data_IF_561807765767
#
_entry.id   IF_561807765767
#
_cell.length_a   1.000
_cell.length_b   1.000
_cell.length_c   1.000
_cell.angle_alpha   90.00
_cell.angle_beta   90.00
_cell.angle_gamma   90.00
#
_symmetry.space_group_name_H-M   'P 1'
#
loop_
_entity.id
_entity.type
_entity.pdbx_description
1 polymer ?
#
# COMPACT_ATOMS: atom_id res chain seq x y z
N UNK A 1 -8.95 -12.62 12.63
CA UNK A 1 -7.36 -12.86 11.96
C UNK A 1 -7.64 -13.27 10.40
N UNK A 2 -6.62 -12.95 9.48
CA UNK A 2 -6.84 -12.77 8.39
C UNK A 2 -6.27 -14.34 8.39
N UNK A 3 -6.54 -15.73 7.15
CA UNK A 3 -6.03 -17.16 7.07
C UNK A 3 -6.49 -17.52 5.33
N UNK A 4 -5.59 -17.70 5.00
CA UNK A 4 -5.42 -18.06 4.10
C UNK A 4 -5.01 -19.58 3.90
N UNK A 5 -5.24 -20.39 2.74
CA UNK A 5 -4.94 -21.78 2.60
C UNK A 5 -4.20 -21.76 1.29
N UNK A 6 -3.20 -22.59 1.69
CA UNK A 6 -1.92 -23.40 0.18
C UNK A 6 -2.22 -24.39 -0.05
N UNK A 7 -1.93 -24.84 -1.57
CA UNK A 7 -1.77 -26.36 -1.75
C UNK A 7 -0.77 -26.28 -2.61
N UNK A 8 0.02 -27.19 -2.41
CA UNK A 8 0.82 -27.67 -3.70
C UNK A 8 0.93 -29.52 -3.96
N UNK A 9 1.79 -29.92 -4.64
CA UNK A 9 1.55 -31.58 -5.07
C UNK A 9 2.11 -32.26 -4.14
N UNK A 10 2.63 -31.53 -3.21
CA UNK A 10 3.54 -31.97 -1.79
C UNK A 10 2.54 -32.08 -0.47
N UNK A 11 1.55 -31.13 -0.55
CA UNK A 11 0.29 -30.73 0.82
C UNK A 11 -0.44 -29.71 0.88
N UNK A 12 -0.74 -29.45 1.96
CA UNK A 12 -1.44 -28.29 2.09
C UNK A 12 -0.95 -27.04 3.50
N UNK A 13 -1.01 -26.05 3.07
CA UNK A 13 -0.28 -24.99 4.29
C UNK A 13 -1.20 -24.53 4.62
N UNK A 14 -0.92 -24.03 5.60
CA UNK A 14 -2.05 -22.46 6.15
C UNK A 14 -1.01 -21.53 6.59
N UNK A 15 -1.37 -20.15 6.22
CA UNK A 15 -0.50 -18.79 6.77
C UNK A 15 -1.66 -17.69 6.69
N UNK A 16 -0.83 -16.23 7.11
CA UNK A 16 -1.57 -15.34 7.91
C UNK A 16 -1.76 -14.37 6.22
N UNK A 17 -0.98 -14.96 4.96
CA UNK A 17 -0.75 -14.03 3.97
C UNK A 17 -0.58 -15.03 3.15
N UNK A 18 -0.37 -14.73 1.73
CA UNK A 18 0.10 -15.15 0.19
C UNK A 18 1.49 -15.66 0.06
N UNK A 19 1.99 -13.70 1.04
CA UNK A 19 3.49 -14.37 0.84
C UNK A 19 4.45 -15.04 1.70
N UNK A 20 3.54 -15.44 3.30
CA UNK A 20 4.55 -16.36 3.95
C UNK A 20 3.80 -17.84 3.64
N UNK A 21 2.97 -18.25 2.49
CA UNK A 21 2.87 -19.35 2.03
C UNK A 21 3.68 -19.62 0.35
N UNK A 22 4.64 -18.57 0.33
CA UNK A 22 4.75 -18.47 -1.38
C UNK A 22 6.07 -19.65 -1.18
N UNK A 23 6.90 -19.84 -0.45
CA UNK A 23 7.39 -21.45 -0.68
C UNK A 23 6.72 -22.39 -0.47
N UNK A 24 5.52 -22.70 0.25
CA UNK A 24 5.13 -23.49 -0.07
C UNK A 24 3.88 -23.96 -0.19
N UNK A 25 3.40 -23.51 -1.30
CA UNK A 25 2.16 -23.49 -2.20
C UNK A 25 2.34 -22.68 -3.52
N UNK A 26 1.84 -23.29 -4.16
CA UNK A 26 1.51 -23.07 -5.31
C UNK A 26 0.50 -22.14 -6.00
N UNK A 27 -0.85 -22.05 -5.70
CA UNK A 27 -1.96 -21.86 -4.95
C UNK A 27 -2.71 -21.47 -3.48
N UNK A 28 -3.33 -20.59 -3.48
CA UNK A 28 -3.79 -20.10 -2.47
C UNK A 28 -5.31 -19.86 -2.46
N UNK A 29 -5.95 -19.66 -1.39
CA UNK A 29 -7.59 -19.89 -1.09
C UNK A 29 -7.41 -19.22 0.00
N UNK A 30 -8.32 -17.66 -0.33
CA UNK A 30 -8.68 -16.62 0.73
C UNK A 30 -9.90 -17.10 1.51
N UNK A 31 -9.64 -17.28 3.41
CA UNK A 31 -10.77 -17.59 3.86
C UNK A 31 -12.05 -16.31 4.15
N UNK A 32 -12.84 -16.77 4.22
CA UNK A 32 -13.91 -15.82 4.58
C UNK A 32 -14.33 -15.55 5.91
N UNK A 33 -14.69 -14.96 6.64
CA UNK A 33 -14.76 -14.58 8.45
C UNK A 33 -15.70 -15.20 8.76
N UNK A 34 -14.93 -16.50 10.10
CA UNK A 34 -15.84 -17.36 10.43
C UNK A 34 -15.28 -18.89 9.78
N UNK A 35 -15.00 -19.05 8.51
CA UNK A 35 -14.37 -19.99 8.00
C UNK A 35 -13.38 -20.92 8.67
N UNK A 36 -13.81 -21.83 8.90
CA UNK A 36 -12.66 -23.66 9.64
C UNK A 36 -11.93 -24.09 8.46
N UNK A 37 -11.00 -24.38 8.91
CA UNK A 37 -9.67 -25.26 7.27
C UNK A 37 -10.04 -26.72 8.42
N UNK A 38 -10.15 -27.70 7.98
CA UNK A 38 -9.44 -28.77 8.15
C UNK A 38 -8.26 -29.30 7.24
N UNK A 39 -6.99 -29.52 7.38
CA UNK A 39 -6.14 -30.00 6.34
C UNK A 39 -4.82 -30.96 7.22
N UNK A 40 -4.61 -31.63 6.68
CA UNK A 40 -3.87 -32.51 6.47
C UNK A 40 -2.98 -32.94 5.08
N UNK A 41 -1.75 -33.63 4.89
CA UNK A 41 -1.10 -33.71 4.28
C UNK A 41 -1.60 -33.24 2.75
N UNK A 42 -2.50 -34.27 2.89
CA UNK A 42 -3.69 -34.48 1.35
C UNK A 42 -4.98 -33.97 1.12
N UNK A 43 -5.33 -33.32 2.50
CA UNK A 43 -7.03 -33.07 2.79
C UNK A 43 -6.94 -31.58 3.08
N UNK A 44 -7.38 -30.92 1.76
CA UNK A 44 -7.89 -29.52 2.37
C UNK A 44 -9.81 -29.49 2.43
N UNK A 45 -10.24 -29.39 3.56
CA UNK A 45 -11.71 -28.87 3.74
C UNK A 45 -11.65 -27.66 4.50
N UNK A 46 -12.91 -26.81 3.55
CA UNK A 46 -13.38 -25.51 4.34
C UNK A 46 -14.53 -26.06 4.60
N UNK A 47 -15.11 -25.12 6.34
CA UNK A 47 -16.27 -25.45 6.20
C UNK A 47 -16.83 -23.58 6.40
N UNK A 48 -18.00 -23.09 6.59
CA UNK A 48 -18.47 -22.06 7.02
C UNK A 48 -19.11 -22.13 8.29
N UNK A 49 -19.35 -20.71 8.61
CA UNK A 49 -20.13 -20.68 9.68
C UNK A 49 -21.06 -21.44 10.69
N UNK A 50 -22.04 -22.30 9.42
CA UNK A 50 -23.17 -23.14 9.97
C UNK A 50 -22.42 -24.56 9.98
N UNK A 51 -20.76 -24.79 9.55
CA UNK A 51 -20.52 -26.12 9.64
C UNK A 51 -20.80 -26.94 8.11
N UNK A 52 -21.24 -26.64 7.20
CA UNK A 52 -21.39 -27.04 5.94
C UNK A 52 -20.00 -26.66 4.87
N UNK A 53 -19.55 -27.74 4.31
CA UNK A 53 -18.82 -27.94 3.80
C UNK A 53 -18.94 -26.80 2.69
N UNK A 54 -17.90 -25.72 2.25
CA UNK A 54 -17.71 -24.77 1.15
C UNK A 54 -16.62 -25.28 0.24
N UNK A 55 -16.59 -24.19 -0.95
CA UNK A 55 -15.71 -24.31 -1.77
C UNK A 55 -15.39 -22.95 -1.82
N UNK A 56 -13.89 -22.75 -1.94
CA UNK A 56 -13.26 -21.15 -2.21
C UNK A 56 -12.61 -21.08 -3.32
N UNK A 57 -12.23 -19.91 -4.08
CA UNK A 57 -11.61 -20.38 -5.14
C UNK A 57 -9.99 -20.28 -4.90
N UNK A 58 -9.25 -21.02 -5.73
CA UNK A 58 -7.82 -21.30 -5.37
C UNK A 58 -7.22 -19.99 -6.30
N UNK A 59 -6.45 -19.33 -6.23
CA UNK A 59 -5.64 -18.48 -7.15
C UNK A 59 -4.18 -18.57 -6.97
N UNK A 60 -3.68 -18.82 -8.24
CA UNK A 60 -1.85 -18.62 -7.90
C UNK A 60 -1.26 -17.66 -7.37
N UNK A 61 -0.52 -18.32 -6.54
CA UNK A 61 0.10 -17.12 -5.77
C UNK A 61 1.00 -15.68 -6.17
N UNK A 62 1.38 -16.03 -7.53
CA UNK A 62 1.41 -15.01 -8.38
C UNK A 62 3.00 -13.95 -7.70
N UNK A 63 4.01 -14.90 -7.01
CA UNK A 63 5.22 -14.35 -7.02
C UNK A 63 6.49 -15.46 -7.07
N UNK A 64 7.16 -15.06 -8.03
CA UNK A 64 8.48 -15.97 -7.92
C UNK A 64 9.45 -16.00 -7.13
N UNK A 65 10.10 -17.23 -7.33
CA UNK A 65 11.06 -17.48 -6.56
C UNK A 65 12.01 -16.26 -6.10
N UNK A 66 12.66 -15.50 -7.27
CA UNK A 66 13.55 -14.30 -7.24
C UNK A 66 13.00 -13.68 -6.41
N UNK A 67 11.48 -13.01 -6.45
CA UNK A 67 11.00 -12.15 -6.00
C UNK A 67 11.09 -12.37 -4.21
N UNK A 68 10.95 -13.58 -3.80
CA UNK A 68 10.76 -14.08 -2.50
C UNK A 68 12.27 -14.77 -1.97
N UNK A 69 13.65 -14.09 -2.74
CA UNK A 69 14.91 -14.91 -2.28
C UNK A 69 15.24 -13.11 -1.86
N UNK A 70 16.65 -13.76 -0.96
CA UNK A 70 17.93 -12.31 -0.77
C UNK A 70 18.10 -11.74 -1.91
N UNK A 71 18.81 -12.97 -2.42
CA UNK A 71 19.99 -12.51 -4.14
C UNK A 71 21.15 -12.12 -3.53
N UNK A 72 21.68 -11.38 -3.65
CA UNK A 72 23.23 -11.14 -3.27
C UNK A 72 23.04 -10.25 -2.03
N UNK A 73 22.02 -9.76 -1.08
CA UNK A 73 22.03 -8.91 -0.51
C UNK A 73 21.59 -9.63 1.07
N UNK A 74 22.64 -9.42 2.48
CA UNK A 74 22.68 -9.73 3.39
C UNK A 74 21.10 -9.89 3.89
N UNK A 75 20.44 -8.84 3.96
CA UNK A 75 19.02 -7.98 4.65
C UNK A 75 17.75 -8.17 3.44
N UNK A 76 16.82 -9.03 3.48
CA UNK A 76 15.99 -8.28 2.80
C UNK A 76 15.05 -6.81 2.35
N UNK A 77 15.56 -6.16 4.09
CA UNK A 77 15.46 -4.73 3.64
C UNK A 77 16.34 -3.79 2.82
N UNK A 78 17.73 -4.47 2.51
CA UNK A 78 18.74 -4.09 1.93
C UNK A 78 18.27 -4.24 0.29
N UNK A 79 17.46 -5.36 0.52
CA UNK A 79 16.72 -6.26 -0.86
C UNK A 79 16.01 -4.71 -1.51
N UNK A 80 15.72 -4.15 -0.57
CA UNK A 80 13.74 -3.68 -0.59
C UNK A 80 14.23 -2.66 -1.07
N UNK A 81 15.44 -1.61 -0.21
CA UNK A 81 16.16 -0.51 -0.89
C UNK A 81 16.02 -0.36 -2.28
N UNK A 82 17.18 -1.14 -2.59
CA UNK A 82 17.69 -1.17 -3.78
C UNK A 82 16.45 -1.35 -4.98
N UNK A 83 15.02 -1.76 -4.29
CA UNK A 83 13.95 -2.30 -5.38
C UNK A 83 13.18 -0.85 -5.59
N UNK A 84 13.46 0.11 -5.10
CA UNK A 84 12.81 1.50 -4.72
C UNK A 84 12.72 1.67 -6.60
N UNK A 85 13.62 2.28 -7.25
CA UNK A 85 13.34 2.86 -7.91
C UNK A 85 12.25 1.94 -9.28
N UNK A 86 13.15 0.01 -8.93
CA UNK A 86 11.92 -0.25 -9.99
C UNK A 86 10.06 -0.06 -9.23
N UNK A 87 10.05 -0.41 -8.45
CA UNK A 87 8.48 -0.34 -7.63
C UNK A 87 8.04 1.16 -7.87
N UNK A 88 8.56 2.14 -7.79
CA UNK A 88 8.25 3.47 -8.25
C UNK A 88 7.93 3.43 -9.74
N UNK A 89 8.76 3.40 -10.73
CA UNK A 89 8.58 3.46 -11.93
C UNK A 89 7.57 2.01 -12.51
N UNK A 90 7.51 1.48 -11.78
CA UNK A 90 6.44 -0.38 -12.47
C UNK A 90 4.56 0.74 -11.86
N UNK A 91 4.96 1.32 -10.84
CA UNK A 91 3.80 2.09 -10.14
C UNK A 91 3.32 2.85 -11.07
N UNK A 92 4.35 4.07 -11.37
CA UNK A 92 3.71 5.47 -11.72
C UNK A 92 2.92 4.41 -13.51
N UNK A 93 3.77 3.83 -14.13
CA UNK A 93 3.42 3.39 -15.41
C UNK A 93 2.27 3.15 -15.96
N UNK A 94 1.39 2.57 -14.43
CA UNK A 94 -0.04 2.50 -14.76
C UNK A 94 -0.54 3.74 -14.81
N UNK A 95 -0.48 4.87 -14.71
CA UNK A 95 -0.92 5.64 -14.66
C UNK A 95 -0.52 7.10 -15.98
N UNK A 96 0.22 6.65 -16.50
CA UNK A 96 0.68 7.19 -17.46
C UNK A 96 0.21 7.25 -18.77
N UNK A 97 -0.68 8.17 -19.29
CA UNK A 97 -1.24 8.04 -20.77
C UNK A 97 0.08 8.25 -21.83
N UNK A 98 0.38 7.43 -22.60
CA UNK A 98 1.69 7.17 -23.33
C UNK A 98 1.05 8.26 -24.49
N UNK A 99 0.15 8.31 -25.06
CA UNK A 99 -0.09 8.81 -25.99
C UNK A 99 -0.33 10.59 -25.71
N UNK A 100 -1.11 10.98 -24.98
CA UNK A 100 -1.07 12.07 -24.34
C UNK A 100 0.13 12.84 -23.90
N UNK A 101 0.83 11.80 -23.12
CA UNK A 101 1.40 12.65 -21.98
C UNK A 101 1.15 12.91 -20.65
N UNK A 102 0.48 12.24 -20.48
CA UNK A 102 -0.83 12.63 -19.16
C UNK A 102 -0.64 11.44 -17.63
N UNK A 103 -0.52 12.13 -16.57
CA UNK A 103 -1.07 11.22 -15.30
C UNK A 103 -2.58 11.17 -15.74
N UNK A 104 -3.34 9.83 -15.76
CA UNK A 104 -4.38 9.50 -15.85
C UNK A 104 -4.78 8.47 -14.74
N UNK A 105 -6.15 8.22 -14.29
CA UNK A 105 -6.48 7.08 -13.33
C UNK A 105 -7.43 6.52 -14.27
N UNK A 106 -7.53 5.75 -15.20
CA UNK A 106 -8.67 5.40 -16.07
C UNK A 106 -9.26 4.04 -15.85
N UNK A 107 -8.64 3.69 -14.93
CA UNK A 107 -8.70 1.44 -14.38
C UNK A 107 -9.99 1.88 -13.55
N UNK A 108 -10.51 2.75 -13.18
CA UNK A 108 -11.70 3.10 -11.66
C UNK A 108 -12.64 3.63 -12.19
N UNK A 109 -13.65 3.04 -12.19
CA UNK A 109 -14.99 3.67 -12.57
C UNK A 109 -15.58 4.54 -11.76
N UNK A 110 -14.73 5.59 -10.85
CA UNK A 110 -15.23 6.67 -9.91
C UNK A 110 -15.46 7.75 -10.63
N UNK A 111 -16.76 8.37 -10.72
CA UNK A 111 -16.52 9.94 -10.39
C UNK A 111 -16.06 10.34 -9.63
N UNK A 112 -14.71 11.18 -9.84
CA UNK A 112 -14.06 11.72 -9.14
C UNK A 112 -14.48 13.49 -8.91
N UNK A 113 -15.35 14.02 -9.89
CA UNK A 113 -16.12 15.07 -9.89
C UNK A 113 -16.50 15.59 -8.64
N UNK A 114 -17.26 14.10 -8.39
CA UNK A 114 -18.56 14.37 -7.24
C UNK A 114 -17.50 14.22 -6.06
N UNK A 115 -16.49 14.47 -5.95
CA UNK A 115 -15.75 13.97 -4.00
C UNK A 115 -15.25 15.22 -3.67
N UNK A 116 -15.92 15.72 -2.64
CA UNK A 116 -15.88 17.37 -1.95
C UNK A 116 -14.81 17.08 -1.05
N UNK A 117 -14.82 15.93 -0.13
CA UNK A 117 -13.45 15.44 1.01
C UNK A 117 -12.74 14.23 0.55
N UNK A 118 -11.83 14.27 1.29
CA UNK A 118 -11.42 12.78 1.22
C UNK A 118 -10.60 12.60 2.61
N UNK A 119 -10.71 11.26 2.91
CA UNK A 119 -10.58 10.97 4.31
C UNK A 119 -8.98 9.43 4.02
N UNK A 120 -8.18 9.69 4.19
CA UNK A 120 -7.13 9.15 4.03
C UNK A 120 -7.06 8.14 5.53
N UNK A 121 -6.98 6.87 5.37
CA UNK A 121 -7.04 6.06 6.62
C UNK A 121 -6.41 5.24 6.38
N UNK A 122 -4.88 4.42 7.20
CA UNK A 122 -4.32 3.34 7.23
C UNK A 122 -3.50 3.64 8.56
N UNK A 123 -2.70 2.73 9.07
CA UNK A 123 -1.39 2.75 9.90
C UNK A 123 0.00 2.56 9.74
N UNK A 124 0.70 2.54 10.61
CA UNK A 124 2.04 2.49 10.31
C UNK A 124 2.73 3.61 9.37
N UNK A 125 3.21 2.94 8.34
CA UNK A 125 4.08 3.29 7.48
C UNK A 125 3.54 4.38 6.07
N UNK A 126 1.97 3.65 6.47
CA UNK A 126 0.90 3.75 5.20
C UNK A 126 0.47 4.75 5.82
N UNK A 127 -0.16 5.05 6.84
CA UNK A 127 -0.36 6.20 7.53
C UNK A 127 0.29 7.65 7.48
N UNK A 128 1.53 7.25 7.34
CA UNK A 128 3.00 8.63 6.73
C UNK A 128 3.00 8.88 5.41
N UNK A 129 2.39 7.54 4.58
CA UNK A 129 2.18 8.18 3.13
C UNK A 129 1.11 9.19 2.91
N UNK A 130 -0.19 8.73 3.83
CA UNK A 130 -1.56 9.23 4.14
C UNK A 130 -1.37 11.12 4.41
N UNK A 131 -0.48 11.09 4.80
CA UNK A 131 -0.10 12.58 5.38
C UNK A 131 0.93 13.73 4.44
N UNK A 132 1.59 12.54 3.72
CA UNK A 132 2.48 13.15 2.27
C UNK A 132 1.46 13.72 1.49
N UNK A 133 0.50 13.09 1.24
CA UNK A 133 -0.66 12.79 -0.02
C UNK A 133 -1.79 13.87 0.74
N UNK A 134 -1.53 14.33 1.89
CA UNK A 134 -2.66 15.32 2.84
C UNK A 134 -2.25 16.51 1.40
N UNK A 135 -0.91 16.62 1.54
CA UNK A 135 -0.22 17.79 0.73
C UNK A 135 -0.65 18.16 -0.86
N UNK A 136 -0.44 16.89 -1.09
CA UNK A 136 -0.42 16.93 -2.47
C UNK A 136 -2.08 16.91 -2.99
N UNK A 137 -3.17 16.12 -2.50
CA UNK A 137 -4.91 16.55 -2.66
C UNK A 137 -4.97 17.99 -2.75
N UNK A 138 -4.67 18.43 -1.37
CA UNK A 138 -4.67 20.26 -0.89
C UNK A 138 -4.41 21.08 -2.20
N UNK A 139 -3.29 21.04 -2.48
CA UNK A 139 -2.25 21.35 -3.07
C UNK A 139 -2.53 21.33 -5.12
N UNK A 140 -3.07 20.21 -5.25
CA UNK A 140 -3.03 19.55 -7.03
C UNK A 140 -4.90 19.73 -7.09
N UNK A 141 -5.49 19.44 -6.42
CA UNK A 141 -6.83 18.97 -6.52
C UNK A 141 -7.51 19.53 -6.02
N UNK A 142 -7.40 20.47 -4.76
CA UNK A 142 -8.09 21.74 -4.37
C UNK A 142 -9.06 21.05 -3.69
N UNK A 143 -8.74 19.76 -2.75
CA UNK A 143 -9.80 18.80 -1.96
C UNK A 143 -9.14 18.64 -0.50
N UNK A 144 -10.39 18.86 0.16
CA UNK A 144 -10.20 18.86 1.94
C UNK A 144 -10.02 17.47 2.53
N UNK A 145 -8.68 17.29 3.04
CA UNK A 145 -8.18 15.93 2.96
C UNK A 145 -7.65 15.71 4.67
N UNK A 146 -8.61 14.75 5.28
CA UNK A 146 -8.63 14.62 6.63
C UNK A 146 -7.68 13.13 7.03
N UNK A 147 -6.58 13.15 7.39
CA UNK A 147 -5.71 12.13 7.93
C UNK A 147 -5.99 11.43 9.24
N UNK A 148 -6.64 9.59 8.99
CA UNK A 148 -6.58 9.14 10.13
C UNK A 148 -6.13 7.55 10.04
N UNK A 149 -5.39 7.66 11.68
CA UNK A 149 -4.93 6.72 11.72
C UNK A 149 -6.08 5.68 12.46
N UNK A 150 -6.29 4.57 11.12
CA UNK A 150 -7.05 3.56 11.62
C UNK A 150 -7.34 2.83 12.69
N UNK A 151 -6.43 2.53 13.50
CA UNK A 151 -6.95 2.08 14.87
C UNK A 151 -7.73 3.12 15.61
N UNK A 152 -7.61 4.39 15.27
CA UNK A 152 -8.82 5.70 16.35
C UNK A 152 -9.91 5.89 15.43
N UNK A 153 -10.07 5.87 13.84
CA UNK A 153 -10.67 5.98 12.87
C UNK A 153 -12.18 5.15 13.54
N UNK A 154 -12.64 4.10 13.64
CA UNK A 154 -13.95 3.85 14.24
C UNK A 154 -14.22 3.92 15.39
N UNK A 155 -13.19 3.94 16.16
CA UNK A 155 -13.92 4.81 17.73
C UNK A 155 -13.94 6.46 18.08
N UNK A 156 -13.16 6.88 17.64
CA UNK A 156 -13.81 8.28 17.32
C UNK A 156 -15.35 8.96 16.82
N UNK A 157 -15.97 8.01 15.94
CA UNK A 157 -16.97 8.28 15.20
C UNK A 157 -17.13 9.66 14.09
N UNK A 158 -16.21 9.66 13.16
CA UNK A 158 -15.58 10.84 12.49
C UNK A 158 -17.29 10.97 12.21
N UNK A 159 -17.10 12.46 11.72
CA UNK A 159 -18.19 12.83 10.57
C UNK A 159 -17.74 12.53 9.14
N UNK A 160 -18.72 12.63 8.79
CA UNK A 160 -18.49 11.73 7.48
C UNK A 160 -19.65 12.22 7.00
N UNK A 161 -19.36 12.67 5.16
CA UNK A 161 -19.83 13.31 4.47
C UNK A 161 -20.47 12.23 3.30
N UNK A 162 -21.22 12.15 2.75
CA UNK A 162 -22.50 11.05 2.06
C UNK A 162 -21.08 11.38 0.42
N UNK A 163 -20.93 12.56 0.06
CA UNK A 163 -20.08 12.97 -0.94
C UNK A 163 -18.70 12.62 -0.43
N UNK A 164 -17.77 12.68 0.54
CA UNK A 164 -16.34 11.99 0.53
C UNK A 164 -15.92 10.46 0.20
N UNK A 165 -14.91 10.58 0.15
CA UNK A 165 -14.38 9.41 -0.73
C UNK A 165 -13.55 8.82 0.41
N UNK A 166 -13.63 7.64 1.45
CA UNK A 166 -12.64 7.25 2.29
C UNK A 166 -12.00 6.31 1.44
N UNK A 167 -10.32 6.44 1.70
CA UNK A 167 -9.48 6.14 0.85
C UNK A 167 -8.50 5.00 1.88
N UNK A 168 -8.22 3.95 1.42
CA UNK A 168 -7.73 2.74 2.77
C UNK A 168 -6.46 2.55 1.95
N UNK A 169 -5.23 2.78 2.93
CA UNK A 169 -4.38 2.17 2.54
C UNK A 169 -3.41 1.00 3.23
N UNK A 170 -2.78 0.30 2.79
CA UNK A 170 -2.42 -1.18 3.26
C UNK A 170 -1.65 -1.88 2.17
N UNK A 171 -0.62 -2.14 2.46
CA UNK A 171 0.73 -2.60 1.75
C UNK A 171 -0.04 -4.43 1.70
N UNK A 172 -0.20 -5.13 2.77
CA UNK A 172 -0.62 -6.65 2.91
C UNK A 172 -2.04 -6.72 2.11
N UNK A 173 -2.90 -5.27 2.88
CA UNK A 173 -4.55 -5.83 2.67
C UNK A 173 -5.24 -6.37 3.44
N UNK A 174 -3.98 -6.72 4.52
CA UNK A 174 -4.76 -7.73 5.88
C UNK A 174 -4.53 -6.99 7.32
N UNK A 175 -4.19 -5.67 7.44
CA UNK A 175 -3.87 -4.78 8.67
C UNK A 175 -5.35 -4.86 9.17
N UNK A 176 -5.19 -5.63 10.21
CA UNK A 176 -6.93 -5.73 11.25
C UNK A 176 -8.02 -4.07 11.43
N UNK A 177 -6.89 -3.17 11.69
CA UNK A 177 -7.49 -1.82 12.01
C UNK A 177 -7.97 -1.28 11.01
N UNK A 178 -7.39 -1.26 9.37
CA UNK A 178 -7.50 -0.77 8.59
C UNK A 178 -8.62 -0.80 7.97
N UNK A 179 -8.85 -3.08 8.13
CA UNK A 179 -9.95 -3.28 7.38
C UNK A 179 -11.58 -2.97 8.37
N UNK A 180 -11.11 -2.82 9.96
CA UNK A 180 -12.36 -2.68 10.41
C UNK A 180 -12.84 -1.14 10.25
N UNK A 181 -11.89 -0.03 9.94
CA UNK A 181 -12.17 1.27 9.54
C UNK A 181 -12.63 1.01 8.11
N UNK A 182 -12.57 0.31 7.43
CA UNK A 182 -13.27 0.44 6.00
C UNK A 182 -14.51 -0.03 6.13
N UNK A 183 -14.67 -1.78 6.97
CA UNK A 183 -16.58 -1.61 7.18
C UNK A 183 -17.07 -0.69 7.95
N UNK A 184 -16.19 -0.09 8.94
CA UNK A 184 -17.12 0.72 9.20
C UNK A 184 -17.79 2.00 8.22
N UNK A 185 -17.31 2.60 7.51
CA UNK A 185 -17.30 3.35 6.31
C UNK A 185 -18.55 2.65 5.38
N UNK A 186 -18.51 1.80 4.70
CA UNK A 186 -18.92 0.85 4.42
C UNK A 186 -20.34 1.28 4.91
N UNK A 187 -20.67 0.81 6.20
CA UNK A 187 -22.09 0.52 7.03
C UNK A 187 -22.63 2.10 7.09
N UNK A 188 -21.41 3.34 6.37
CA UNK A 188 -22.24 4.39 6.77
C UNK A 188 -22.50 4.92 5.04
N UNK A 189 -22.43 4.21 4.78
CA UNK A 189 -22.88 4.19 3.08
C UNK A 189 -21.98 5.26 2.48
N UNK A 190 -20.81 5.09 2.75
CA UNK A 190 -19.65 6.39 2.28
C UNK A 190 -19.11 5.42 1.50
N UNK A 191 -18.45 6.30 0.03
CA UNK A 191 -17.93 5.46 -1.10
C UNK A 191 -16.48 4.87 -0.53
N UNK A 192 -16.04 4.20 -1.36
CA UNK A 192 -14.63 3.26 -0.33
C UNK A 192 -13.41 2.93 -1.61
N UNK A 193 -12.13 3.14 -1.48
CA UNK A 193 -11.44 2.80 -2.15
C UNK A 193 -10.25 2.82 -1.37
N UNK A 194 -9.56 1.02 -2.20
CA UNK A 194 -8.50 0.77 -1.66
C UNK A 194 -7.02 0.95 -2.39
N UNK A 195 -6.18 1.36 -1.58
CA UNK A 195 -5.02 0.91 -2.31
C UNK A 195 -3.75 0.01 -1.08
N UNK A 196 -3.61 -0.87 -2.32
CA UNK A 196 -3.06 -2.47 -1.36
C UNK A 196 -1.91 -3.13 -2.70
N UNK A 197 -1.11 -3.70 -1.71
CA UNK A 197 0.34 -4.54 -3.02
C UNK A 197 -0.27 -5.85 -3.21
N UNK A 198 -0.65 -6.39 -2.30
CA UNK A 198 -1.57 -7.79 -2.52
C UNK A 198 -2.88 -7.77 -3.02
N UNK A 199 -3.00 -8.92 -4.30
CA UNK A 199 -4.15 -8.88 -4.83
C UNK A 199 -5.09 -9.60 -4.05
N UNK A 200 -6.42 -9.69 -4.42
CA UNK A 200 -7.31 -10.32 -3.45
C UNK A 200 -6.99 -10.49 -2.28
N UNK A 201 -6.29 -9.75 -1.16
CA UNK A 201 -6.51 -8.88 0.04
C UNK A 201 -7.80 -9.26 0.28
N UNK A 202 -8.37 -9.30 1.71
CA UNK A 202 -9.45 -8.64 2.53
C UNK A 202 -10.27 -7.52 2.13
N UNK A 203 -9.37 -6.06 2.33
CA UNK A 203 -9.36 -4.43 1.86
C UNK A 203 -9.50 -4.45 0.30
N UNK A 204 -8.82 -5.63 -0.45
CA UNK A 204 -9.02 -5.35 -1.78
C UNK A 204 -10.19 -5.82 -2.16
N UNK A 205 -10.85 -7.16 -1.94
CA UNK A 205 -12.30 -7.21 -2.05
C UNK A 205 -13.48 -6.99 -1.83
N UNK A 206 -13.03 -6.38 -0.72
CA UNK A 206 -13.96 -5.31 0.43
C UNK A 206 -14.36 -3.74 -0.06
N UNK A 207 -13.50 -3.40 -0.70
CA UNK A 207 -13.70 -1.70 -1.06
C UNK A 207 -14.69 -2.11 -2.34
N UNK A 208 -15.34 -0.96 -2.60
CA UNK A 208 -16.04 -0.68 -3.92
C UNK A 208 -15.33 -0.45 -5.18
N UNK A 209 -13.32 0.40 -4.68
CA UNK A 209 -12.54 0.43 -5.71
C UNK A 209 -11.82 -0.10 -5.19
N UNK A 210 -10.47 -0.34 -6.23
CA UNK A 210 -9.11 -1.21 -5.53
C UNK A 210 -8.67 -0.72 -6.55
N UNK A 211 -7.10 0.21 -5.96
CA UNK A 211 -5.70 0.44 -6.57
C UNK A 211 -4.46 -0.53 -6.18
N UNK A 212 -4.23 -1.25 -7.01
CA UNK A 212 -3.10 -1.97 -6.92
C UNK A 212 -1.71 -1.03 -6.91
N UNK A 213 -0.28 -1.38 -5.51
CA UNK A 213 0.91 -1.05 -6.16
C UNK A 213 1.47 -1.74 -6.88
N UNK A 214 2.36 -1.84 -7.44
CA UNK A 214 3.37 -2.52 -8.15
C UNK A 214 4.90 -3.07 -7.33
N UNK A 215 4.56 -2.51 -5.79
CA UNK A 215 6.24 -2.93 -5.14
C UNK A 215 6.43 -4.40 -5.12
N UNK A 216 5.99 -5.33 -6.02
CA UNK A 216 6.40 -6.57 -4.97
C UNK A 216 6.28 -7.36 -4.20
N UNK A 217 6.74 -8.19 -3.96
CA UNK A 217 6.86 -8.98 -2.56
C UNK A 217 7.98 -8.07 -1.43
N UNK A 218 6.98 -7.77 -0.17
CA UNK A 218 8.06 -7.15 0.64
C UNK A 218 8.04 -7.77 1.55
N UNK A 219 8.92 -8.39 1.87
CA UNK A 219 9.16 -9.21 3.27
C UNK A 219 10.10 -8.70 4.73
N UNK A 220 10.80 -7.83 4.37
CA UNK A 220 11.37 -7.54 5.66
C UNK A 220 10.20 -6.41 6.28
N UNK A 221 10.47 -6.49 7.87
CA UNK A 221 10.21 -6.38 8.96
C UNK A 221 9.04 -5.20 8.67
N UNK A 222 10.44 -3.97 8.32
CA UNK A 222 10.03 -2.31 8.34
C UNK A 222 9.86 -2.04 6.77
N UNK A 223 8.76 -1.63 6.56
CA UNK A 223 8.27 -1.43 5.21
C UNK A 223 9.17 -0.23 4.59
N UNK A 224 9.52 -0.65 3.30
CA UNK A 224 10.40 0.18 2.85
C UNK A 224 9.70 0.66 1.25
N UNK A 225 10.06 -0.07 -0.08
CA UNK A 225 9.60 0.24 -1.42
C UNK A 225 8.14 0.74 -1.32
N UNK A 226 7.24 -0.30 -0.01
CA UNK A 226 5.72 -0.09 -0.46
C UNK A 226 5.30 1.46 -0.10
N UNK A 227 6.03 2.25 0.56
CA UNK A 227 5.91 3.21 1.04
C UNK A 227 5.70 4.36 0.22
N UNK A 228 6.89 4.78 -0.73
CA UNK A 228 7.58 5.33 -2.24
C UNK A 228 6.42 4.53 -2.98
N UNK A 229 6.22 3.30 -2.97
CA UNK A 229 5.08 3.14 -4.45
C UNK A 229 3.66 3.50 -4.11
N UNK A 230 3.39 3.17 -2.28
CA UNK A 230 1.43 3.91 -2.34
C UNK A 230 2.15 5.55 -2.39
N UNK A 231 3.21 6.27 -1.99
CA UNK A 231 3.38 8.05 -2.44
C UNK A 231 2.90 8.17 -4.10
N UNK A 232 3.50 7.08 -5.13
CA UNK A 232 3.54 7.07 -6.21
C UNK A 232 1.89 7.26 -6.82
N UNK A 233 1.12 6.03 -6.29
CA UNK A 233 -0.30 6.34 -6.80
C UNK A 233 -0.87 7.38 -6.09
N UNK A 234 -1.22 7.79 -4.43
CA UNK A 234 -1.43 9.03 -3.98
C UNK A 234 -1.17 10.60 -5.14
N UNK A 235 0.08 10.46 -5.24
CA UNK A 235 -0.15 11.73 -5.91
C UNK A 235 -0.33 11.52 -7.37
N UNK A 236 -0.59 10.60 -8.51
CA UNK A 236 -1.02 10.12 -9.87
C UNK A 236 -2.59 10.45 -8.87
N UNK A 237 -3.42 9.96 -8.08
CA UNK A 237 -4.67 10.47 -8.08
C UNK A 237 -5.16 11.62 -7.81
N UNK A 238 -3.99 12.44 -7.17
CA UNK A 238 -4.03 13.80 -6.74
C UNK A 238 -4.09 14.87 -7.97
N UNK A 239 -2.79 13.90 -9.16
CA UNK A 239 -2.65 15.22 -10.19
C UNK A 239 -3.99 14.84 -11.38
N UNK A 240 -4.49 13.34 -11.13
CA UNK A 240 -5.86 12.86 -12.16
C UNK A 240 -7.26 13.69 -11.37
N UNK A 241 -7.15 14.06 -10.41
CA UNK A 241 -7.79 14.85 -9.56
C UNK A 241 -7.88 16.07 -10.02
N UNK A 242 -7.02 16.58 -9.88
CA UNK A 242 -6.97 18.09 -10.13
C UNK A 242 -7.04 18.59 -11.36
N UNK A 243 -7.01 17.64 -12.31
CA UNK A 243 -7.04 18.00 -13.98
C UNK A 243 -8.78 17.72 -14.26
N UNK A 244 -9.52 17.00 -13.26
CA UNK A 244 -10.59 16.53 -13.53
C UNK A 244 -11.40 18.04 -13.01
N UNK A 245 -10.78 18.68 -11.83
CA UNK A 245 -11.35 19.86 -11.03
C UNK A 245 -11.06 20.91 -11.88
N UNK A 246 -9.99 20.78 -12.70
CA UNK A 246 -9.43 21.94 -13.71
C UNK A 246 -8.33 23.03 -12.46
N UNK A 247 -8.42 22.07 -11.36
CA UNK A 247 -7.23 23.15 -10.63
C UNK A 247 -5.80 22.92 -10.95
N UNK A 248 -5.86 22.13 -11.98
CA UNK A 248 -4.40 21.58 -12.72
C UNK A 248 -5.26 21.71 -14.31
N UNK A 249 -4.07 22.71 -15.36
CA UNK A 249 -4.30 22.34 -16.92
C UNK A 249 -3.39 20.99 -17.42
N UNK A 250 -4.30 20.63 -18.64
CA UNK A 250 -3.43 19.19 -19.26
C UNK A 250 -1.89 20.11 -19.61
N UNK A 251 -1.25 20.73 -19.53
CA UNK A 251 0.27 21.36 -19.54
C UNK A 251 0.64 20.74 -18.35
N UNK A 252 0.23 21.44 -17.14
CA UNK A 252 0.65 21.27 -16.04
C UNK A 252 0.87 19.68 -15.63
N UNK A 253 -0.09 18.92 -15.93
CA UNK A 253 0.06 17.68 -15.72
C UNK A 253 1.00 16.86 -16.64
N UNK A 254 1.26 17.42 -17.77
CA UNK A 254 2.55 16.62 -18.87
C UNK A 254 3.55 16.98 -18.34
N UNK A 255 4.02 18.37 -17.54
CA UNK A 255 4.94 18.45 -16.90
C UNK A 255 5.70 17.68 -15.84
N UNK A 256 4.25 17.82 -15.01
CA UNK A 256 4.51 16.99 -13.71
C UNK A 256 4.62 15.47 -13.99
N UNK A 257 4.16 14.89 -15.18
CA UNK A 257 4.07 13.40 -15.90
C UNK A 257 5.49 13.56 -16.33
N UNK A 258 6.64 14.27 -16.89
CA UNK A 258 7.47 14.26 -17.27
C UNK A 258 8.59 14.49 -15.75
N UNK A 259 8.56 14.89 -15.02
CA UNK A 259 9.59 15.04 -14.22
C UNK A 259 9.04 13.78 -13.12
N UNK A 260 7.87 13.29 -12.99
CA UNK A 260 7.74 11.98 -12.41
C UNK A 260 8.68 10.74 -12.69
N UNK A 261 8.85 10.68 -14.37
CA UNK A 261 9.01 9.41 -14.91
C UNK A 261 10.72 9.88 -14.63
N UNK A 262 11.62 10.78 -14.30
CA UNK A 262 13.35 10.81 -13.57
C UNK A 262 12.71 10.35 -12.69
N UNK A 263 12.12 9.89 -11.65
CA UNK A 263 12.40 9.43 -10.28
C UNK A 263 12.55 8.15 -10.03
N UNK A 264 12.76 7.20 -10.82
CA UNK A 264 13.22 5.80 -10.58
C UNK A 264 14.27 6.39 -10.40
N UNK A 265 15.14 7.22 -11.38
CA UNK A 265 17.06 7.26 -11.50
C UNK A 265 17.41 8.46 -10.44
N UNK A 266 16.35 9.40 -10.32
CA UNK A 266 16.69 10.07 -9.16
C UNK A 266 16.59 8.98 -7.46
N UNK A 267 15.92 8.06 -7.70
CA UNK A 267 16.01 7.04 -6.40
C UNK A 267 17.51 6.43 -6.79
N UNK A 268 17.18 5.76 -7.70
CA UNK A 268 19.05 5.04 -7.92
C UNK A 268 19.92 5.83 -7.21
N UNK A 269 20.13 7.36 -7.76
CA UNK A 269 21.22 8.07 -7.53
C UNK A 269 21.13 8.42 -5.77
N UNK A 270 20.39 8.69 -4.91
CA UNK A 270 19.67 8.82 -4.14
C UNK A 270 20.22 7.49 -3.07
N UNK A 271 20.24 6.33 -3.46
CA UNK A 271 20.69 4.70 -2.84
C UNK A 271 22.38 4.81 -3.31
N UNK A 272 22.74 5.11 -4.17
CA UNK A 272 23.76 5.28 -4.36
C UNK A 272 25.09 6.52 -3.35
N UNK A 273 24.37 7.07 -3.46
CA UNK A 273 24.55 8.32 -2.41
C UNK A 273 24.43 8.05 -0.61
N UNK A 274 23.76 7.57 -0.03
CA UNK A 274 23.11 6.73 1.14
C UNK A 274 24.68 6.25 1.40
N UNK A 275 25.26 5.42 0.76
CA UNK A 275 26.74 4.49 1.39
C UNK A 275 27.67 5.51 2.23
N UNK A 276 27.53 6.95 1.41
CA UNK A 276 28.08 7.73 2.10
C UNK A 276 28.04 8.02 3.59
N UNK A 277 26.43 7.81 4.25
CA UNK A 277 25.97 7.79 5.40
C UNK A 277 26.47 7.10 6.44
N UNK A 278 27.43 5.62 6.26
CA UNK A 278 27.75 4.90 6.83
C UNK A 278 28.99 5.14 8.02
N UNK A 279 29.41 6.42 8.00
CA UNK A 279 30.22 7.06 8.90
C UNK A 279 29.72 7.70 9.59
N UNK A 280 27.83 8.53 9.57
CA UNK A 280 27.54 8.94 10.17
C UNK A 280 27.01 8.17 11.34
N UNK A 281 26.24 7.07 10.32
CA UNK A 281 25.80 6.15 10.99
C UNK A 281 26.35 5.39 12.33
N UNK A 282 27.87 5.32 11.76
CA UNK A 282 28.69 4.76 13.14
C UNK A 282 29.08 5.75 14.05
N UNK A 283 28.92 7.11 14.00
CA UNK A 283 28.83 8.34 14.71
C UNK A 283 27.94 8.43 15.72
N UNK A 284 26.60 7.63 15.43
CA UNK A 284 25.56 8.55 16.22
C UNK A 284 25.63 6.95 16.90
N UNK A 285 26.21 5.75 17.13
CA UNK A 285 25.70 4.46 17.29
C UNK A 285 25.42 4.68 18.56
N UNK A 286 26.05 5.25 19.73
CA UNK A 286 26.02 5.84 21.22
C UNK A 286 25.12 6.78 21.53
N UNK A 287 24.03 7.15 20.39
CA UNK A 287 23.47 7.98 21.18
C UNK A 287 22.14 7.63 21.45
N UNK A 288 21.76 8.44 22.87
CA UNK A 288 20.63 8.08 24.21
C UNK A 288 19.65 8.17 22.94
N UNK A 289 19.22 8.74 22.01
CA UNK A 289 18.32 9.12 21.27
C UNK A 289 18.65 10.17 20.10
N UNK A 290 17.96 9.93 19.06
CA UNK A 290 17.92 10.70 17.45
C UNK A 290 17.01 11.61 17.65
N UNK A 291 16.72 12.53 16.72
CA UNK A 291 15.54 13.38 16.63
C UNK A 291 15.56 14.07 15.13
N UNK A 292 14.02 13.28 14.44
CA UNK A 292 13.81 13.79 12.96
C UNK A 292 13.22 14.87 13.06
N UNK A 293 13.67 16.04 12.11
CA UNK A 293 13.04 17.34 11.98
C UNK A 293 12.66 17.47 10.17
N UNK A 294 11.53 17.72 9.99
CA UNK A 294 10.64 18.09 8.90
C UNK A 294 9.63 19.26 8.69
N UNK A 295 9.52 20.01 7.75
CA UNK A 295 8.33 20.43 7.46
C UNK A 295 7.72 20.88 6.12
N UNK A 296 6.63 20.88 5.84
CA UNK A 296 5.47 20.81 4.65
C UNK A 296 5.69 19.40 4.97
N UNK A 297 6.26 18.78 3.01
CA UNK A 297 6.20 17.43 2.97
C UNK A 297 7.19 16.41 3.78
N UNK A 298 8.32 17.24 3.96
CA UNK A 298 9.21 16.73 4.89
C UNK A 298 8.93 15.90 6.00
N UNK A 299 7.50 17.05 6.88
CA UNK A 299 7.13 16.38 8.25
C UNK A 299 6.47 14.96 8.50
N UNK A 300 6.07 14.69 7.31
CA UNK A 300 5.65 12.82 7.64
C UNK A 300 6.77 12.44 7.03
N UNK A 301 7.73 12.52 6.40
CA UNK A 301 8.97 12.15 5.94
C UNK A 301 9.52 12.18 7.38
N UNK A 302 10.11 12.56 8.07
CA UNK A 302 10.93 12.72 9.72
C UNK A 302 10.52 11.90 10.38
N UNK A 303 9.09 11.80 10.33
CA UNK A 303 8.24 10.93 11.08
C UNK A 303 8.17 9.58 10.61
N UNK A 304 8.58 8.98 9.76
CA UNK A 304 8.53 7.56 8.75
C UNK A 304 10.00 7.16 9.01
N UNK A 305 10.72 8.60 8.86
CA UNK A 305 12.38 8.14 9.18
C UNK A 305 12.33 7.95 10.89
N UNK A 306 11.79 8.15 11.76
CA UNK A 306 11.72 7.92 12.99
C UNK A 306 11.25 7.02 13.37
N UNK A 307 10.07 6.35 12.57
CA UNK A 307 9.36 5.19 12.79
C UNK A 307 10.12 3.69 12.29
N UNK A 308 11.09 4.36 11.51
CA UNK A 308 12.17 3.03 11.13
C UNK A 308 13.22 2.86 11.76
N UNK A 309 13.98 3.90 12.42
CA UNK A 309 14.88 3.88 13.58
C UNK A 309 14.25 3.31 14.29
N UNK A 310 12.82 3.84 15.09
CA UNK A 310 12.46 2.98 16.27
C UNK A 310 12.53 1.47 15.87
N UNK A 311 11.77 0.64 14.63
CA UNK A 311 11.12 -0.54 14.31
C UNK A 311 12.53 -1.68 14.43
N UNK A 312 13.71 -0.77 13.84
CA UNK A 312 14.85 -2.06 14.04
C UNK A 312 16.36 -1.34 14.55
N UNK A 313 16.26 -0.50 15.85
CA UNK A 313 17.86 -0.17 16.61
C UNK A 313 17.60 -0.60 17.75
#
# INVERSE_FOLDING_TARGET
SPLVAGINDTGTSLGSDSIALSSLAEKVSYLEDGDIVVCNKNILEIFNTKGEKVEREFVDIGFDETDISKGNFQHFMEKEIHEHPQAVGETFKQFIDHDKGLITVSDIKLDFTSVHRIHLIACGTAYYACLVAKYYFEEYARVPVECDMASEYRYRSPVLDKNALCIFVSQSGETADTKAALDYSKSRGIKTLSIVNVKNSSIARESDFCIYTKAGAEIGVASTKAFTAQLSVLLSMAIHLGTMNKTLSENQNKEICHEIMKAPTLLEEAIKRSYSLKETAQSIINAKGVMYLGRGTSFPLALEGALKFKEIS
#
